data_IF_266937797507
#
_entry.id   IF_266937797507
#
_cell.length_a   1.000
_cell.length_b   1.000
_cell.length_c   1.000
_cell.angle_alpha   90.00
_cell.angle_beta   90.00
_cell.angle_gamma   90.00
#
_symmetry.space_group_name_H-M   'P 1'
#
loop_
_entity.id
_entity.type
_entity.pdbx_description
1 polymer ?
#
# COMPACT_ATOMS: atom_id res chain seq x y z
N UNK A 1 35.40 -14.13 73.38
CA UNK A 1 35.45 -15.42 72.09
C UNK A 1 33.36 -15.61 72.10
N UNK A 2 33.20 -14.80 70.66
CA UNK A 2 31.39 -14.98 70.56
C UNK A 2 31.01 -13.43 71.04
N UNK A 3 30.57 -12.45 70.09
CA UNK A 3 30.02 -12.56 68.24
C UNK A 3 28.84 -11.67 68.02
N UNK A 4 29.34 -10.23 67.97
CA UNK A 4 28.20 -9.51 67.31
C UNK A 4 27.35 -9.52 66.12
N UNK A 5 26.21 -10.14 65.80
CA UNK A 5 25.86 -9.94 64.55
C UNK A 5 24.79 -8.58 64.54
N UNK A 6 25.54 -8.18 63.65
CA UNK A 6 24.42 -6.66 63.12
C UNK A 6 24.29 -7.45 61.96
N UNK A 7 22.67 -7.25 61.45
CA UNK A 7 22.50 -7.73 60.14
C UNK A 7 21.99 -6.52 59.49
N UNK A 8 22.66 -6.00 58.17
CA UNK A 8 22.26 -5.20 57.30
C UNK A 8 21.43 -5.60 56.27
N UNK A 9 20.68 -4.67 56.27
CA UNK A 9 19.64 -4.89 55.01
C UNK A 9 19.85 -4.05 54.34
N UNK A 10 20.35 -4.89 52.95
CA UNK A 10 20.63 -4.31 51.46
C UNK A 10 19.16 -3.88 50.75
N UNK A 11 19.17 -2.62 50.55
CA UNK A 11 18.13 -1.84 49.75
C UNK A 11 18.59 -2.85 47.97
N UNK A 12 17.96 -3.77 47.22
CA UNK A 12 18.27 -3.66 46.16
C UNK A 12 17.66 -2.66 45.38
N UNK A 13 18.54 -2.03 44.55
CA UNK A 13 17.40 -0.82 43.72
C UNK A 13 17.53 -1.68 42.16
N UNK A 14 16.12 -2.62 42.04
CA UNK A 14 15.94 -2.96 40.84
C UNK A 14 15.71 -1.87 39.79
N UNK A 15 17.15 -1.63 38.96
CA UNK A 15 17.23 -0.45 37.89
C UNK A 15 16.44 -1.25 37.15
N UNK A 16 14.95 -1.14 36.76
CA UNK A 16 14.19 -1.26 35.19
C UNK A 16 14.48 -0.12 34.54
N UNK A 17 15.08 -0.43 33.64
CA UNK A 17 15.57 0.10 32.36
C UNK A 17 14.52 0.11 31.51
N UNK A 18 13.48 1.00 31.59
CA UNK A 18 12.54 1.22 30.47
C UNK A 18 12.72 1.02 29.40
N UNK A 19 12.78 -0.03 28.62
CA UNK A 19 12.82 -0.40 27.12
C UNK A 19 11.84 0.42 26.50
N UNK A 20 12.36 1.72 25.72
CA UNK A 20 11.74 2.32 24.50
C UNK A 20 11.09 1.65 23.64
N UNK A 21 9.39 1.78 23.71
CA UNK A 21 8.72 0.84 22.63
C UNK A 21 9.48 1.47 21.25
N UNK A 22 9.66 0.07 20.61
CA UNK A 22 9.96 0.03 19.79
C UNK A 22 9.10 0.66 17.73
N UNK A 23 9.60 1.16 17.27
CA UNK A 23 8.71 1.76 15.98
C UNK A 23 8.31 -0.05 15.26
N UNK A 24 7.04 -0.32 14.85
CA UNK A 24 6.41 -1.13 14.59
C UNK A 24 6.07 -0.82 12.85
N UNK A 25 6.77 -1.31 12.27
CA UNK A 25 6.59 -1.26 10.67
C UNK A 25 5.58 -1.96 9.83
N UNK A 26 4.51 -1.19 9.17
CA UNK A 26 3.66 -1.91 8.53
C UNK A 26 4.71 -2.35 7.07
N UNK A 27 3.81 -3.83 7.10
CA UNK A 27 4.28 -4.47 5.54
C UNK A 27 4.86 -4.08 4.52
N UNK A 28 5.95 -4.18 4.42
CA UNK A 28 7.16 -3.82 3.20
C UNK A 28 7.38 -1.93 3.51
N UNK A 29 6.57 -1.40 4.35
CA UNK A 29 7.20 0.03 4.65
C UNK A 29 7.94 0.54 4.71
N UNK A 30 9.11 1.62 4.46
CA UNK A 30 9.73 1.91 5.09
C UNK A 30 9.61 3.25 6.14
N UNK A 31 8.25 3.12 6.72
CA UNK A 31 7.69 4.23 7.89
C UNK A 31 7.50 3.39 9.15
N UNK A 32 8.03 3.38 9.97
CA UNK A 32 7.59 2.86 11.12
C UNK A 32 6.89 3.94 12.13
N UNK A 33 5.96 3.94 13.16
CA UNK A 33 6.05 4.90 14.09
C UNK A 33 5.99 3.61 15.53
N UNK A 34 5.88 4.40 16.59
CA UNK A 34 5.38 3.50 17.61
C UNK A 34 3.54 3.48 17.85
N UNK A 35 3.36 2.61 17.75
CA UNK A 35 1.73 2.99 17.72
C UNK A 35 1.34 3.10 19.00
N UNK A 36 -0.03 3.93 19.21
CA UNK A 36 -0.75 4.16 20.70
C UNK A 36 -1.14 2.38 21.06
N UNK A 37 -1.61 2.56 22.58
CA UNK A 37 -2.09 1.51 23.50
C UNK A 37 -3.65 1.26 22.04
N UNK A 38 -3.75 0.00 21.84
CA UNK A 38 -4.90 -0.47 21.50
C UNK A 38 -4.88 0.09 19.97
N UNK A 39 -3.54 0.66 19.35
CA UNK A 39 -3.96 0.61 17.96
C UNK A 39 -3.35 -0.70 17.04
N UNK A 40 -3.88 -1.42 16.10
CA UNK A 40 -3.73 -2.41 15.98
C UNK A 40 -2.96 -1.60 13.80
N UNK A 41 -2.40 -2.98 13.72
CA UNK A 41 -2.01 -2.43 11.81
C UNK A 41 -3.05 -2.92 11.25
N UNK A 42 -3.43 -2.03 9.94
CA UNK A 42 -4.24 -1.91 8.93
C UNK A 42 -4.17 -2.86 8.71
N UNK A 43 -5.19 -3.64 7.89
CA UNK A 43 -5.34 -4.87 6.73
C UNK A 43 -5.34 -3.82 5.18
N UNK A 44 -6.22 -2.58 5.24
CA UNK A 44 -6.57 -2.14 4.49
C UNK A 44 -5.68 -1.11 4.08
N UNK A 45 -4.91 -0.08 4.22
CA UNK A 45 -3.65 0.44 4.07
C UNK A 45 -2.34 0.74 4.97
N UNK A 46 -1.19 0.71 4.18
CA UNK A 46 -0.08 0.89 4.63
C UNK A 46 -0.42 1.99 6.08
N UNK A 47 -0.28 1.20 7.47
CA UNK A 47 -0.47 2.18 8.78
C UNK A 47 -0.92 1.48 9.94
N UNK A 48 -2.07 2.08 10.70
CA UNK A 48 -2.64 1.82 11.97
C UNK A 48 -3.82 2.13 12.30
N UNK A 49 -4.99 1.72 12.92
CA UNK A 49 -5.95 2.07 13.25
C UNK A 49 -6.45 1.86 13.75
N UNK A 50 -7.65 2.64 14.85
CA UNK A 50 -8.48 2.03 16.23
C UNK A 50 -9.68 2.02 15.28
N UNK A 51 -10.98 1.17 15.80
CA UNK A 51 -11.97 1.32 14.88
C UNK A 51 -13.12 2.01 15.99
N UNK A 52 -12.70 1.35 17.65
CA UNK A 52 -13.69 2.11 18.54
C UNK A 52 -13.04 3.45 18.70
N UNK A 53 -11.94 3.86 18.47
CA UNK A 53 -11.62 5.53 18.63
C UNK A 53 -11.54 6.37 17.28
N UNK A 54 -12.17 5.71 16.70
CA UNK A 54 -12.73 5.87 14.93
C UNK A 54 -11.03 6.68 14.54
N UNK A 55 -10.11 6.10 14.59
CA UNK A 55 -8.53 6.44 14.52
C UNK A 55 -7.87 5.77 13.24
N UNK A 56 -7.34 6.69 12.47
CA UNK A 56 -6.37 6.22 11.18
C UNK A 56 -5.14 6.80 11.03
N UNK A 57 -4.04 6.11 10.98
CA UNK A 57 -3.09 6.73 10.76
C UNK A 57 -2.22 5.78 9.39
N UNK A 58 -2.37 6.86 8.39
CA UNK A 58 -2.01 6.42 6.89
C UNK A 58 -0.63 6.86 6.70
N UNK A 59 0.21 6.18 5.72
CA UNK A 59 1.53 6.23 5.22
C UNK A 59 1.96 6.28 3.71
N UNK A 60 2.21 7.02 3.53
CA UNK A 60 2.74 7.43 1.84
C UNK A 60 4.23 7.16 1.84
N UNK A 61 5.05 6.68 0.80
CA UNK A 61 5.93 6.98 0.59
C UNK A 61 6.32 7.50 -0.64
N UNK A 62 7.08 9.09 -0.76
CA UNK A 62 7.58 9.47 -2.42
C UNK A 62 9.22 9.66 -2.59
N UNK A 63 9.40 9.71 -4.10
CA UNK A 63 10.60 9.88 -4.36
C UNK A 63 11.54 11.37 -3.35
N UNK A 64 12.68 11.34 -3.08
CA UNK A 64 13.50 11.83 -2.25
C UNK A 64 12.92 13.58 -2.70
N UNK A 65 12.75 13.67 -3.85
CA UNK A 65 12.62 14.87 -4.62
C UNK A 65 11.16 15.77 -4.66
N UNK A 66 10.67 14.60 -3.93
CA UNK A 66 9.38 15.55 -3.73
C UNK A 66 9.01 16.24 -2.50
N UNK A 67 9.81 16.40 -1.44
CA UNK A 67 9.52 16.65 -0.24
C UNK A 67 9.29 18.80 -0.33
N UNK A 68 10.12 18.96 -0.84
CA UNK A 68 10.30 20.55 -1.18
C UNK A 68 8.85 20.96 -2.03
N UNK A 69 8.88 20.10 -2.96
CA UNK A 69 7.11 19.94 -3.69
C UNK A 69 6.09 19.99 -2.70
N UNK A 70 6.10 19.04 -2.02
CA UNK A 70 4.98 18.80 -0.81
C UNK A 70 4.79 19.52 0.14
N UNK A 71 6.02 20.13 1.11
CA UNK A 71 5.58 21.19 1.79
C UNK A 71 5.09 22.32 0.86
N UNK A 72 5.47 22.40 0.02
CA UNK A 72 5.01 23.99 -1.04
C UNK A 72 3.71 24.10 -0.97
N UNK A 73 3.08 22.90 -1.51
CA UNK A 73 1.69 22.77 -1.83
C UNK A 73 1.01 22.44 -0.25
N UNK A 74 1.32 22.51 0.88
CA UNK A 74 0.00 22.41 2.10
C UNK A 74 0.16 23.59 2.56
N UNK A 75 -0.78 24.21 1.59
CA UNK A 75 -0.93 25.76 1.82
C UNK A 75 -2.21 25.33 2.39
N UNK A 76 -2.76 26.40 3.63
CA UNK A 76 -3.94 26.62 4.20
C UNK A 76 -5.03 26.70 3.01
N UNK A 77 -5.02 27.03 2.04
CA UNK A 77 -6.49 26.65 1.07
C UNK A 77 -6.20 25.54 -0.04
N UNK A 78 -5.59 25.02 0.19
CA UNK A 78 -5.55 23.40 -0.08
C UNK A 78 -5.55 22.52 0.71
N UNK A 79 -5.18 22.40 1.79
CA UNK A 79 -5.74 21.61 3.03
C UNK A 79 -6.93 21.86 2.99
N UNK A 80 -7.66 23.11 3.27
CA UNK A 80 -9.00 23.41 3.34
C UNK A 80 -9.72 22.28 2.41
N UNK A 81 -9.68 22.72 0.96
CA UNK A 81 -10.00 21.86 0.15
C UNK A 81 -9.62 20.63 0.08
N UNK A 82 -9.00 20.10 1.02
CA UNK A 82 -8.80 18.94 1.31
C UNK A 82 -9.31 18.22 2.85
N UNK A 83 -9.93 18.95 3.03
CA UNK A 83 -10.87 18.76 4.13
C UNK A 83 -10.16 18.94 5.76
N UNK A 84 -9.24 19.75 5.60
CA UNK A 84 -9.06 20.52 6.95
C UNK A 84 -8.54 21.83 7.30
N UNK A 85 -8.91 22.27 7.53
CA UNK A 85 -9.13 23.36 8.64
C UNK A 85 -7.88 23.95 9.63
N UNK A 86 -6.89 24.51 9.01
CA UNK A 86 -5.18 24.36 9.28
C UNK A 86 -5.70 25.34 10.63
N UNK A 87 -5.23 24.93 12.13
CA UNK A 87 -4.72 25.94 13.29
C UNK A 87 -3.56 25.54 13.91
N UNK A 88 -2.82 24.45 13.50
CA UNK A 88 -1.14 24.85 13.79
C UNK A 88 -0.66 24.23 12.42
N UNK A 89 0.78 24.45 12.49
CA UNK A 89 2.15 24.34 11.69
C UNK A 89 3.13 24.82 12.28
N UNK A 90 3.83 23.44 12.18
CA UNK A 90 5.17 23.38 12.76
C UNK A 90 6.24 22.56 12.01
N UNK A 91 7.21 23.34 11.77
CA UNK A 91 8.93 22.22 11.39
C UNK A 91 8.91 22.01 13.01
N UNK A 92 9.63 20.35 12.93
CA UNK A 92 10.15 19.70 14.04
C UNK A 92 11.08 18.60 13.52
N UNK A 93 12.03 18.29 14.68
CA UNK A 93 12.81 16.88 14.34
C UNK A 93 12.14 15.88 14.24
N UNK A 94 12.30 14.95 14.15
CA UNK A 94 11.97 13.41 14.08
C UNK A 94 12.69 12.37 13.74
N UNK A 95 13.47 12.00 14.82
CA UNK A 95 14.72 11.31 14.93
C UNK A 95 16.09 12.68 14.20
N UNK A 96 16.90 11.98 13.28
CA UNK A 96 17.46 13.02 12.67
C UNK A 96 16.68 13.76 11.22
N UNK A 97 15.67 13.34 10.92
CA UNK A 97 14.90 13.40 9.85
C UNK A 97 14.40 15.36 10.43
N UNK A 98 14.35 16.06 9.01
CA UNK A 98 13.48 17.25 9.32
C UNK A 98 11.86 16.84 8.55
N UNK A 99 11.06 17.25 9.94
CA UNK A 99 9.13 17.45 9.55
C UNK A 99 9.07 18.59 9.84
N UNK A 100 7.59 18.69 8.67
CA UNK A 100 6.83 19.67 8.83
C UNK A 100 5.25 18.96 9.33
N UNK A 101 4.89 19.22 10.81
CA UNK A 101 3.89 18.74 11.21
C UNK A 101 2.64 20.09 10.91
N UNK A 102 1.43 19.59 10.44
CA UNK A 102 0.28 20.35 10.15
C UNK A 102 -1.04 19.73 11.04
N UNK A 103 -1.42 20.40 11.87
CA UNK A 103 -2.91 19.77 12.47
C UNK A 103 -4.21 20.77 12.18
N UNK A 104 -4.71 20.10 13.00
CA UNK A 104 -6.76 21.06 12.29
C UNK A 104 -7.84 20.52 12.30
N UNK A 105 -8.96 20.87 12.20
CA UNK A 105 -10.40 20.63 12.00
C UNK A 105 -10.24 20.00 10.83
N UNK A 106 -11.46 18.62 10.97
CA UNK A 106 -11.85 18.56 9.89
C UNK A 106 -13.12 18.88 9.33
N UNK A 107 -13.06 19.49 7.71
CA UNK A 107 -14.46 20.44 7.22
C UNK A 107 -15.33 19.30 6.82
N UNK A 108 -15.25 17.88 6.44
CA UNK A 108 -16.24 17.27 6.14
C UNK A 108 -17.65 17.55 7.23
N UNK A 109 -18.65 16.06 6.28
CA UNK A 109 -19.54 15.84 7.24
C UNK A 109 -19.16 15.30 8.82
N UNK A 110 -17.90 14.26 8.47
CA UNK A 110 -17.46 14.12 9.92
C UNK A 110 -16.40 14.55 10.41
N UNK A 111 -16.71 15.14 11.52
CA UNK A 111 -16.48 15.90 12.92
C UNK A 111 -15.08 15.11 13.25
N UNK A 112 -13.84 16.09 13.47
CA UNK A 112 -13.06 15.49 13.88
C UNK A 112 -11.88 16.08 13.88
N UNK A 113 -10.09 15.74 13.64
CA UNK A 113 -9.12 16.02 13.96
C UNK A 113 -8.16 15.13 13.28
N UNK A 114 -7.56 16.22 12.37
CA UNK A 114 -6.48 15.85 11.47
C UNK A 114 -5.40 16.22 11.52
N UNK A 115 -4.32 15.54 11.46
CA UNK A 115 -2.32 15.69 11.34
C UNK A 115 -2.33 15.36 9.67
N UNK A 116 -1.01 16.05 9.25
CA UNK A 116 -0.34 16.07 8.22
C UNK A 116 0.73 16.10 8.48
N UNK A 117 1.49 15.06 8.25
CA UNK A 117 3.26 15.39 8.95
C UNK A 117 4.14 14.76 7.49
N UNK A 118 4.77 15.88 6.89
CA UNK A 118 5.78 15.34 5.77
C UNK A 118 7.37 14.90 6.84
N UNK A 119 8.18 14.19 6.59
CA UNK A 119 9.28 13.77 6.61
C UNK A 119 10.23 13.92 5.65
N UNK A 120 11.50 14.52 5.88
CA UNK A 120 12.49 14.43 4.89
C UNK A 120 13.41 13.10 5.24
N UNK A 121 13.21 12.35 4.61
CA UNK A 121 14.05 10.74 4.63
C UNK A 121 15.58 11.03 3.90
N UNK A 122 16.76 10.07 4.37
CA UNK A 122 17.72 10.37 3.56
C UNK A 122 17.86 9.99 1.61
N UNK A 123 16.30 9.02 1.43
CA UNK A 123 16.57 8.84 -0.04
C UNK A 123 14.73 8.76 -0.12
N UNK A 124 14.03 9.22 0.59
CA UNK A 124 12.83 9.28 0.55
C UNK A 124 12.23 9.98 1.06
N UNK A 125 10.75 10.34 0.64
CA UNK A 125 9.60 11.54 1.51
C UNK A 125 9.09 10.81 2.22
N UNK A 126 8.85 10.66 3.62
CA UNK A 126 7.53 10.17 4.03
C UNK A 126 6.32 11.08 4.35
N UNK A 127 5.05 10.29 4.03
CA UNK A 127 4.08 11.55 4.87
C UNK A 127 3.17 10.53 5.58
N UNK A 128 2.74 10.93 6.65
CA UNK A 128 1.78 10.54 7.37
C UNK A 128 0.41 11.18 7.41
N UNK A 129 -0.59 10.57 7.29
CA UNK A 129 -2.23 11.54 7.61
C UNK A 129 -3.04 10.83 8.50
N UNK A 130 -2.79 11.24 9.86
CA UNK A 130 -3.46 11.01 11.00
C UNK A 130 -4.92 11.47 11.08
N UNK A 131 -6.19 10.88 11.33
CA UNK A 131 -7.46 11.37 11.76
C UNK A 131 -8.15 10.66 12.70
N UNK A 132 -8.37 11.39 13.69
CA UNK A 132 -9.66 10.74 14.89
C UNK A 132 -10.89 11.19 14.09
N UNK A 133 -11.89 10.43 14.10
CA UNK A 133 -13.05 11.12 13.74
C UNK A 133 -14.35 11.18 15.18
N UNK A 134 -15.10 11.80 14.99
CA UNK A 134 -15.44 11.66 16.25
C UNK A 134 -15.44 13.37 17.30
N UNK A 135 -15.89 13.12 19.10
CA UNK A 135 -15.53 14.70 19.58
C UNK A 135 -14.49 13.95 20.44
N UNK A 136 -14.35 14.53 21.77
CA UNK A 136 -13.40 13.90 22.38
C UNK A 136 -13.13 12.85 22.95
N UNK A 137 -13.73 11.85 22.62
CA UNK A 137 -13.70 10.13 22.80
C UNK A 137 -12.60 9.21 22.33
N UNK A 138 -11.72 10.72 21.29
CA UNK A 138 -11.02 9.14 20.59
C UNK A 138 -9.55 9.55 21.17
N UNK A 139 -8.13 9.23 20.51
CA UNK A 139 -7.19 10.14 21.10
C UNK A 139 -6.75 11.63 21.14
N UNK A 140 -6.04 12.04 22.52
CA UNK A 140 -5.97 13.47 22.44
C UNK A 140 -4.72 14.00 21.51
N UNK A 141 -4.87 15.01 21.69
CA UNK A 141 -3.84 15.87 20.57
C UNK A 141 -2.23 15.21 20.83
N UNK A 142 -1.75 15.08 22.26
CA UNK A 142 -1.05 14.54 22.90
C UNK A 142 -0.57 13.39 22.59
N UNK A 143 -1.64 12.58 22.87
CA UNK A 143 -0.82 11.13 21.97
C UNK A 143 -0.92 10.84 20.40
N UNK A 144 -1.67 11.76 19.82
CA UNK A 144 -1.67 11.53 18.42
C UNK A 144 -0.15 12.30 18.09
N UNK A 145 0.43 13.27 18.67
CA UNK A 145 1.30 13.99 17.85
C UNK A 145 2.44 13.24 18.52
N UNK A 146 2.65 12.28 20.00
CA UNK A 146 3.67 11.48 20.64
C UNK A 146 3.78 10.05 19.10
N UNK A 147 2.61 9.83 18.96
CA UNK A 147 2.59 8.91 17.47
C UNK A 147 3.21 9.54 16.67
N UNK A 148 2.98 10.31 15.61
CA UNK A 148 3.31 11.12 14.83
C UNK A 148 4.77 11.78 14.98
N UNK A 149 5.33 11.55 15.93
CA UNK A 149 6.74 12.40 16.23
C UNK A 149 7.53 11.19 16.59
N UNK A 150 7.22 9.85 16.79
CA UNK A 150 8.31 8.76 17.03
C UNK A 150 8.28 7.59 15.70
N UNK A 151 8.24 8.54 14.55
CA UNK A 151 8.12 7.98 13.29
C UNK A 151 9.94 7.57 12.94
N UNK A 152 10.45 6.66 12.53
CA UNK A 152 10.88 5.87 12.64
C UNK A 152 11.08 5.56 10.78
N UNK A 153 12.54 5.66 9.92
CA UNK A 153 12.74 5.49 8.69
C UNK A 153 13.84 4.16 8.80
N UNK A 154 13.62 3.79 7.45
CA UNK A 154 14.66 2.33 7.43
C UNK A 154 14.64 3.01 5.90
N UNK A 155 16.03 2.01 5.47
CA UNK A 155 16.35 1.69 4.17
C UNK A 155 15.29 0.73 3.36
N UNK A 156 15.85 0.68 1.95
CA UNK A 156 14.92 0.08 1.14
C UNK A 156 14.73 -1.13 1.51
N UNK A 157 13.01 -2.00 1.30
CA UNK A 157 13.09 -2.85 1.47
C UNK A 157 13.12 -4.23 0.29
N UNK A 158 13.99 -4.86 0.70
CA UNK A 158 14.36 -6.07 -0.45
C UNK A 158 12.99 -6.39 -1.08
N UNK A 159 13.15 -6.74 -2.42
CA UNK A 159 11.73 -7.25 -3.48
C UNK A 159 11.35 -8.29 -2.79
N UNK A 160 11.87 -9.64 -2.06
CA UNK A 160 11.14 -10.54 -1.93
C UNK A 160 10.41 -9.97 0.04
N UNK A 161 10.89 -9.39 0.74
CA UNK A 161 10.28 -8.67 1.95
C UNK A 161 9.15 -8.34 0.99
N UNK A 162 8.83 -6.87 0.29
CA UNK A 162 8.01 -6.64 -0.25
C UNK A 162 6.93 -7.74 -1.40
N UNK A 163 7.32 -8.64 -1.57
CA UNK A 163 6.48 -9.78 -2.10
C UNK A 163 6.03 -10.38 -0.86
N UNK A 164 6.34 -10.61 -0.01
CA UNK A 164 6.13 -11.44 1.35
C UNK A 164 5.09 -10.51 1.95
N UNK A 165 4.97 -9.29 1.58
CA UNK A 165 3.54 -8.34 2.67
C UNK A 165 2.68 -8.13 1.69
N UNK A 166 2.72 -8.47 0.70
CA UNK A 166 1.81 -8.01 -0.28
C UNK A 166 0.41 -9.25 0.42
N UNK A 167 -1.39 -8.80 -0.11
CA UNK A 167 -2.41 -9.48 0.51
C UNK A 167 -2.76 -10.91 -0.17
N UNK A 168 -1.64 -11.37 -1.02
CA UNK A 168 -1.73 -12.37 -1.54
C UNK A 168 -0.65 -13.41 -1.58
N UNK A 169 -0.33 -14.22 -2.41
CA UNK A 169 0.73 -15.53 -2.64
C UNK A 169 0.64 -15.88 -4.19
N UNK A 170 2.01 -16.13 -4.77
CA UNK A 170 1.65 -16.35 -6.12
C UNK A 170 2.45 -18.17 -5.97
N UNK A 171 1.63 -18.79 -6.11
CA UNK A 171 2.09 -20.04 -5.96
C UNK A 171 3.51 -20.24 -7.18
N UNK A 172 2.19 -20.61 -8.58
CA UNK A 172 3.84 -20.77 -9.66
C UNK A 172 3.88 -19.58 -10.66
N UNK A 173 4.76 -19.26 -10.76
CA UNK A 173 5.06 -18.07 -11.32
C UNK A 173 4.94 -18.15 -13.03
N UNK A 174 5.20 -19.59 -13.65
CA UNK A 174 4.88 -19.84 -14.96
C UNK A 174 6.22 -19.18 -15.63
N UNK A 175 7.28 -18.95 -15.25
CA UNK A 175 8.60 -18.80 -15.65
C UNK A 175 9.03 -16.61 -15.48
N UNK A 176 7.61 -16.09 -14.74
CA UNK A 176 7.47 -14.72 -14.73
C UNK A 176 8.58 -14.70 -13.46
N UNK A 177 9.66 -13.51 -13.41
CA UNK A 177 10.22 -12.93 -12.35
C UNK A 177 9.54 -11.85 -12.23
N UNK A 178 9.36 -11.70 -10.29
CA UNK A 178 8.76 -10.35 -9.79
C UNK A 178 9.93 -9.22 -10.21
N UNK A 179 9.43 -8.69 -10.91
CA UNK A 179 10.82 -6.52 -10.79
C UNK A 179 10.62 -5.86 -10.07
N UNK A 180 9.08 -5.85 -9.37
CA UNK A 180 8.60 -4.45 -8.57
C UNK A 180 7.25 -4.90 -7.45
N UNK A 181 7.25 -4.40 -6.56
CA UNK A 181 5.66 -4.01 -5.91
C UNK A 181 5.57 -2.86 -5.74
N UNK A 182 4.26 -2.61 -6.26
CA UNK A 182 3.41 -1.12 -7.05
C UNK A 182 2.52 -1.23 -5.31
N UNK A 183 2.37 -0.21 -5.20
CA UNK A 183 1.49 0.73 -4.01
C UNK A 183 1.39 -0.44 -2.75
N UNK A 184 1.94 -1.51 -2.70
CA UNK A 184 2.05 -2.72 -1.39
C UNK A 184 0.57 -3.77 -1.71
N UNK A 185 -0.18 -3.45 -2.94
CA UNK A 185 -1.17 -4.57 -3.12
C UNK A 185 -1.24 -5.21 -4.46
N UNK A 186 -0.11 -4.62 -5.25
CA UNK A 186 0.03 -4.92 -6.88
C UNK A 186 1.71 -5.55 -6.67
N UNK A 187 2.01 -6.12 -7.77
CA UNK A 187 3.15 -7.06 -8.35
C UNK A 187 3.41 -6.92 -9.66
N UNK A 188 4.38 -6.36 -10.33
CA UNK A 188 5.21 -6.61 -11.85
C UNK A 188 6.01 -7.73 -11.79
N UNK A 189 5.51 -8.38 -12.65
CA UNK A 189 6.34 -9.57 -13.12
C UNK A 189 7.13 -9.65 -14.75
N UNK A 190 7.68 -9.77 -14.97
CA UNK A 190 8.52 -10.07 -16.54
C UNK A 190 9.08 -11.25 -16.78
N UNK A 191 8.82 -12.01 -17.81
CA UNK A 191 9.41 -12.84 -18.60
C UNK A 191 10.77 -12.37 -19.64
N UNK A 192 11.83 -12.39 -19.20
CA UNK A 192 13.07 -11.56 -19.54
C UNK A 192 14.19 -10.92 -18.59
N UNK A 193 15.21 -9.97 -19.37
CA UNK A 193 15.92 -9.53 -19.05
C UNK A 193 16.12 -8.31 -18.24
N UNK A 194 14.73 -7.67 -18.51
CA UNK A 194 14.27 -5.91 -18.46
C UNK A 194 13.53 -6.24 -17.39
N UNK A 195 13.93 -4.94 -16.50
CA UNK A 195 13.47 -4.91 -15.00
C UNK A 195 12.49 -3.86 -15.02
N UNK A 196 12.37 -2.94 -16.65
CA UNK A 196 11.59 -1.51 -16.48
C UNK A 196 10.86 -2.05 -17.59
N UNK A 197 9.94 -1.53 -17.88
CA UNK A 197 9.10 -1.83 -18.99
C UNK A 197 8.40 -0.22 -19.12
N UNK A 198 9.21 0.25 -20.65
CA UNK A 198 9.10 1.23 -20.89
C UNK A 198 7.78 0.88 -22.35
N UNK A 199 8.32 -0.19 -23.07
CA UNK A 199 7.46 -0.51 -24.26
C UNK A 199 7.31 -1.85 -23.76
N UNK A 200 6.35 -2.90 -24.74
CA UNK A 200 6.02 -4.30 -24.86
C UNK A 200 7.36 -5.07 -25.30
N UNK A 201 8.82 -5.08 -25.01
CA UNK A 201 9.54 -6.00 -24.88
C UNK A 201 9.82 -7.18 -25.14
N UNK A 202 8.73 -7.46 -23.86
CA UNK A 202 9.24 -8.89 -23.41
C UNK A 202 7.96 -9.22 -23.21
N UNK A 203 7.61 -10.18 -22.47
CA UNK A 203 5.95 -10.39 -21.67
C UNK A 203 6.17 -9.77 -20.40
N UNK A 204 5.38 -9.37 -20.06
CA UNK A 204 4.31 -8.43 -18.80
C UNK A 204 3.46 -9.10 -18.22
N UNK A 205 3.35 -8.97 -17.01
CA UNK A 205 2.18 -9.31 -15.88
C UNK A 205 1.74 -8.35 -14.86
N UNK A 206 0.92 -7.35 -14.64
CA UNK A 206 0.78 -6.95 -13.53
C UNK A 206 -0.61 -7.69 -12.66
N UNK A 207 -0.22 -8.14 -11.44
CA UNK A 207 -1.15 -8.43 -10.31
C UNK A 207 -1.40 -7.75 -9.52
N UNK A 208 -2.89 -7.38 -9.19
CA UNK A 208 -3.25 -5.99 -8.27
C UNK A 208 -4.10 -6.96 -7.45
N UNK A 209 -4.48 -6.59 -6.03
CA UNK A 209 -6.04 -6.64 -5.11
C UNK A 209 -6.29 -5.82 -4.99
N UNK A 210 -7.55 -5.45 -5.63
CA UNK A 210 -8.54 -4.39 -4.93
C UNK A 210 -9.04 -4.84 -3.59
N UNK A 211 -9.03 -4.20 -2.72
CA UNK A 211 -9.55 -4.34 -1.85
C UNK A 211 -11.38 -3.92 -1.37
N UNK A 212 -11.34 -2.86 -2.27
CA UNK A 212 -12.75 -2.63 -2.57
C UNK A 212 -13.35 -3.79 -2.85
N UNK A 213 -15.18 -3.67 -2.35
CA UNK A 213 -15.98 -4.60 -2.71
C UNK A 213 -16.15 -4.79 -4.59
N UNK A 214 -16.17 -5.78 -4.84
CA UNK A 214 -16.18 -5.91 -6.46
C UNK A 214 -17.85 -5.93 -6.62
N UNK A 215 -18.43 -5.31 -7.99
CA UNK A 215 -19.64 -5.11 -8.50
C UNK A 215 -19.95 -6.18 -8.00
N UNK A 216 -21.66 -6.31 -7.48
CA UNK A 216 -22.35 -7.03 -6.86
C UNK A 216 -23.07 -8.11 -8.42
N UNK A 217 -23.42 -7.99 -9.12
CA UNK A 217 -23.69 -8.57 -10.44
C UNK A 217 -22.63 -8.86 -11.36
N UNK A 218 -23.47 -9.96 -11.90
CA UNK A 218 -22.55 -10.42 -13.63
C UNK A 218 -22.30 -9.73 -14.28
N UNK A 219 -23.78 -8.56 -14.88
CA UNK A 219 -23.22 -7.87 -15.36
C UNK A 219 -22.38 -6.59 -15.08
N UNK A 220 -22.46 -6.34 -14.02
CA UNK A 220 -21.82 -5.23 -13.54
C UNK A 220 -20.23 -5.46 -13.60
N UNK A 221 -19.71 -7.18 -13.25
CA UNK A 221 -18.99 -7.06 -13.31
C UNK A 221 -18.10 -7.12 -14.79
N UNK A 222 -18.89 -7.97 -15.63
CA UNK A 222 -18.60 -7.77 -17.02
C UNK A 222 -18.22 -6.23 -17.66
N UNK A 223 -19.26 -5.17 -17.46
CA UNK A 223 -19.06 -3.72 -17.67
C UNK A 223 -17.94 -3.36 -16.99
N UNK A 224 -17.61 -3.40 -15.63
CA UNK A 224 -16.47 -2.89 -15.07
C UNK A 224 -15.23 -3.80 -15.61
N UNK A 225 -15.30 -5.05 -16.17
CA UNK A 225 -13.59 -5.89 -16.82
C UNK A 225 -13.48 -4.90 -18.03
N UNK A 226 -14.76 -4.44 -18.43
CA UNK A 226 -14.55 -3.54 -19.94
C UNK A 226 -14.22 -2.58 -19.80
N UNK A 227 -14.63 -2.01 -18.44
CA UNK A 227 -14.30 -0.50 -18.48
C UNK A 227 -12.51 -0.37 -18.15
N UNK A 228 -12.48 -1.46 -17.26
CA UNK A 228 -10.68 -1.38 -16.78
C UNK A 228 -9.55 -1.83 -17.82
N UNK A 229 -10.24 -2.66 -18.77
CA UNK A 229 -8.98 -3.22 -20.00
C UNK A 229 -9.24 -1.54 -21.01
N UNK A 230 -10.09 -0.77 -20.97
CA UNK A 230 -10.32 0.55 -22.11
C UNK A 230 -9.09 1.24 -21.27
N UNK A 231 -9.84 1.30 -20.08
CA UNK A 231 -8.47 2.57 -18.96
C UNK A 231 -7.46 2.22 -18.96
N UNK A 232 -6.66 1.78 -19.30
CA UNK A 232 -5.22 1.20 -19.49
C UNK A 232 -4.96 2.29 -20.99
N UNK A 233 -3.96 2.76 -20.46
CA UNK A 233 -2.72 3.83 -20.74
C UNK A 233 -2.01 3.84 -21.59
N UNK A 234 -0.93 2.59 -21.76
CA UNK A 234 -0.37 1.21 -21.82
C UNK A 234 -0.68 1.05 -23.13
N UNK A 235 -2.05 0.58 -23.73
CA UNK A 235 -2.59 0.19 -24.88
C UNK A 235 -3.55 1.08 -25.70
N UNK A 236 -3.47 0.87 -27.07
CA UNK A 236 -5.16 2.04 -27.66
C UNK A 236 -5.16 0.50 -28.73
N UNK A 237 -6.36 0.61 -29.57
CA UNK A 237 -6.51 -0.01 -30.72
C UNK A 237 -7.66 -1.30 -30.23
N UNK A 238 -7.87 -1.60 -28.65
CA UNK A 238 -8.05 -2.40 -28.27
C UNK A 238 -9.67 -3.36 -28.82
N UNK A 239 -8.96 -4.34 -29.87
CA UNK A 239 -9.81 -4.83 -30.60
C UNK A 239 -9.82 -6.65 -29.65
N UNK A 240 -11.57 -6.49 -28.80
CA UNK A 240 -11.38 -7.96 -28.04
C UNK A 240 -12.27 -9.22 -29.19
N UNK A 241 -11.27 -9.87 -28.79
CA UNK A 241 -11.36 -11.46 -29.42
C UNK A 241 -12.15 -12.15 -28.75
N UNK A 242 -12.20 -12.37 -27.33
CA UNK A 242 -13.17 -13.50 -26.75
C UNK A 242 -13.20 -12.30 -25.16
N UNK A 243 -14.13 -12.54 -24.55
CA UNK A 243 -14.54 -12.33 -23.58
C UNK A 243 -15.61 -13.00 -22.36
N UNK A 244 -15.41 -13.61 -21.48
CA UNK A 244 -15.99 -14.86 -21.23
C UNK A 244 -16.04 -14.73 -19.28
N UNK A 245 -17.21 -14.83 -18.89
CA UNK A 245 -17.62 -15.22 -17.23
C UNK A 245 -17.79 -16.58 -17.03
N UNK A 246 -17.08 -17.16 -15.84
CA UNK A 246 -17.18 -18.54 -15.55
C UNK A 246 -16.89 -18.70 -14.12
N UNK A 247 -17.02 -19.85 -13.88
CA UNK A 247 -17.40 -20.19 -12.11
C UNK A 247 -15.98 -21.21 -12.19
N UNK A 248 -15.07 -21.20 -11.53
CA UNK A 248 -13.71 -21.44 -10.48
C UNK A 248 -13.09 -21.65 -9.55
N UNK A 249 -13.05 -22.86 -8.78
CA UNK A 249 -12.59 -23.19 -7.71
C UNK A 249 -13.66 -22.36 -6.84
N UNK A 250 -14.79 -22.23 -6.95
CA UNK A 250 -15.94 -21.25 -6.10
C UNK A 250 -16.25 -20.08 -6.34
N UNK A 251 -15.37 -19.13 -6.82
CA UNK A 251 -15.19 -17.83 -7.34
C UNK A 251 -16.01 -17.68 -8.67
N UNK A 252 -16.41 -16.22 -9.09
CA UNK A 252 -16.89 -15.75 -10.35
C UNK A 252 -15.41 -15.37 -10.69
N UNK A 253 -15.19 -15.65 -12.10
CA UNK A 253 -14.42 -15.33 -12.57
C UNK A 253 -14.81 -14.24 -14.33
N UNK A 254 -14.19 -13.44 -14.52
CA UNK A 254 -13.93 -12.83 -15.91
C UNK A 254 -12.92 -12.79 -16.67
N UNK A 255 -12.80 -13.66 -17.83
CA UNK A 255 -11.29 -13.28 -18.57
C UNK A 255 -11.68 -12.62 -19.93
N UNK A 256 -10.64 -11.59 -20.35
CA UNK A 256 -10.79 -10.92 -21.89
C UNK A 256 -9.43 -11.36 -22.77
N UNK A 257 -9.11 -11.72 -23.41
CA UNK A 257 -8.70 -11.60 -24.62
C UNK A 257 -8.21 -10.86 -25.57
N UNK A 258 -7.68 -9.77 -26.03
CA UNK A 258 -7.89 -8.65 -26.81
C UNK A 258 -6.14 -8.22 -27.86
N UNK A 259 -6.55 -8.04 -28.89
CA UNK A 259 -5.59 -7.65 -29.67
C UNK A 259 -5.44 -5.94 -29.18
N UNK A 260 -4.53 -5.51 -29.33
CA UNK A 260 -4.14 -3.91 -28.99
C UNK A 260 -3.07 -3.37 -29.44
N UNK A 261 -2.37 -2.38 -29.44
CA UNK A 261 -1.31 -1.31 -30.06
C UNK A 261 -0.49 -1.10 -28.74
N UNK A 262 0.78 -1.71 -28.88
CA UNK A 262 1.55 -0.62 -27.49
C UNK A 262 1.62 0.74 -28.13
N UNK A 263 1.19 1.48 -26.95
CA UNK A 263 1.19 2.96 -27.12
C UNK A 263 2.85 4.05 -26.90
N UNK A 264 3.67 3.12 -26.65
CA UNK A 264 5.25 3.40 -26.47
C UNK A 264 5.77 3.20 -27.89
N UNK A 265 5.39 2.07 -28.55
CA UNK A 265 6.40 1.29 -29.35
C UNK A 265 5.87 0.96 -30.75
N UNK A 266 3.99 1.27 -30.98
CA UNK A 266 3.34 1.23 -32.53
C UNK A 266 3.07 -0.28 -32.55
N UNK A 267 4.16 -1.33 -31.72
CA UNK A 267 3.93 -2.46 -31.93
C UNK A 267 2.67 -2.84 -31.91
N UNK A 268 2.10 -4.55 -32.52
CA UNK A 268 1.00 -4.96 -32.27
C UNK A 268 0.92 -5.99 -30.86
N UNK A 269 0.28 -6.22 -29.76
CA UNK A 269 0.31 -7.13 -28.48
C UNK A 269 -0.75 -7.57 -28.68
N UNK A 270 -1.10 -8.94 -27.85
CA UNK A 270 -2.26 -9.14 -27.24
C UNK A 270 -1.82 -8.97 -25.70
N UNK A 271 -3.10 -9.04 -25.15
CA UNK A 271 -3.09 -9.02 -23.56
C UNK A 271 -4.66 -9.86 -23.32
N UNK A 272 -4.11 -10.36 -22.22
CA UNK A 272 -4.95 -11.06 -21.28
C UNK A 272 -5.21 -10.47 -20.04
N UNK A 273 -6.56 -10.13 -19.77
CA UNK A 273 -6.88 -9.62 -18.09
C UNK A 273 -7.98 -10.45 -17.73
N UNK A 274 -7.74 -11.06 -16.64
CA UNK A 274 -8.24 -11.92 -15.67
C UNK A 274 -8.76 -10.98 -14.20
N UNK A 275 -10.01 -11.21 -13.85
CA UNK A 275 -10.82 -10.76 -12.93
C UNK A 275 -11.14 -12.33 -11.92
N UNK A 276 -10.79 -12.49 -10.66
CA UNK A 276 -11.62 -13.33 -10.01
C UNK A 276 -11.96 -12.26 -9.01
N UNK A 277 -13.43 -12.75 -8.60
CA UNK A 277 -14.10 -11.70 -7.54
C UNK A 277 -14.31 -12.71 -6.50
N UNK A 278 -13.90 -11.97 -5.41
CA UNK A 278 -14.44 -12.18 -4.10
C UNK A 278 -15.53 -12.12 -3.65
N UNK A 279 -15.78 -12.27 -2.37
CA UNK A 279 -17.07 -11.86 -1.93
C UNK A 279 -17.14 -9.78 -1.47
N UNK A 280 -15.55 -9.78 -1.08
CA UNK A 280 -15.41 -8.55 -0.72
C UNK A 280 -14.19 -7.16 -1.25
N UNK A 281 -13.90 -8.62 -2.20
CA UNK A 281 -12.34 -7.95 -2.97
C UNK A 281 -12.40 -8.72 -4.14
N UNK A 282 -11.35 -8.01 -4.94
CA UNK A 282 -11.12 -8.77 -6.12
C UNK A 282 -9.66 -8.80 -6.77
N UNK A 283 -9.19 -9.98 -7.26
CA UNK A 283 -7.69 -9.85 -7.97
C UNK A 283 -7.96 -9.67 -9.40
N UNK A 284 -7.13 -8.56 -9.48
CA UNK A 284 -6.76 -8.46 -11.52
C UNK A 284 -5.53 -8.94 -11.64
N UNK A 285 -5.41 -9.75 -12.73
CA UNK A 285 -4.25 -9.53 -13.79
C UNK A 285 -4.29 -9.40 -15.50
N UNK A 286 -3.45 -8.68 -15.29
CA UNK A 286 -3.36 -7.99 -17.06
C UNK A 286 -1.94 -8.58 -17.41
N UNK A 287 -1.99 -9.44 -18.21
CA UNK A 287 -0.60 -9.97 -19.10
C UNK A 287 -0.76 -9.64 -20.21
N UNK A 288 0.66 -9.09 -20.85
CA UNK A 288 0.71 -8.46 -22.06
C UNK A 288 2.03 -9.16 -22.70
N UNK A 289 2.32 -9.62 -24.21
CA UNK A 289 3.06 -9.89 -24.75
C UNK A 289 2.80 -9.47 -26.29
N UNK A 290 3.94 -9.42 -26.92
CA UNK A 290 4.15 -9.67 -28.44
C UNK A 290 2.74 -9.97 -28.86
N UNK A 291 2.38 -10.32 -30.41
CA UNK A 291 0.94 -11.15 -30.82
C UNK A 291 2.39 -12.34 -31.21
N UNK A 292 3.15 -12.16 -31.46
CA UNK A 292 3.83 -13.69 -31.75
C UNK A 292 4.24 -14.61 -31.07
N UNK A 293 4.43 -13.69 -29.93
CA UNK A 293 4.17 -14.65 -28.38
C UNK A 293 2.83 -15.45 -27.83
N UNK A 294 1.97 -15.27 -28.18
CA UNK A 294 0.87 -15.68 -27.77
C UNK A 294 0.83 -16.50 -27.50
N UNK A 295 0.62 -18.05 -28.53
CA UNK A 295 0.80 -19.51 -28.14
C UNK A 295 1.36 -19.73 -26.80
N UNK A 296 2.45 -19.36 -26.57
CA UNK A 296 3.39 -19.58 -25.72
C UNK A 296 2.66 -18.72 -24.16
N UNK A 297 2.46 -17.29 -24.00
CA UNK A 297 2.37 -16.75 -23.27
C UNK A 297 0.96 -16.48 -23.05
N UNK A 298 -0.44 -16.55 -23.39
CA UNK A 298 -1.55 -17.21 -22.83
C UNK A 298 -1.60 -18.19 -21.50
N UNK A 299 -1.06 -19.36 -22.09
CA UNK A 299 -1.39 -20.21 -20.88
C UNK A 299 -0.46 -20.07 -19.64
N UNK A 300 0.55 -19.45 -19.90
CA UNK A 300 1.37 -19.02 -18.53
C UNK A 300 0.75 -18.23 -17.77
N UNK A 301 0.38 -16.91 -18.92
CA UNK A 301 -0.54 -16.27 -18.25
C UNK A 301 -1.62 -16.67 -17.10
N UNK A 302 -2.90 -17.27 -17.74
CA UNK A 302 -3.37 -18.37 -16.68
C UNK A 302 -2.76 -18.99 -15.85
N UNK A 303 -1.90 -19.93 -15.64
CA UNK A 303 -1.31 -20.34 -14.63
C UNK A 303 -0.59 -19.19 -13.63
N UNK A 304 -0.42 -18.44 -13.67
CA UNK A 304 -0.09 -17.24 -12.71
C UNK A 304 -1.43 -16.70 -11.91
N UNK A 305 -2.58 -16.61 -12.49
CA UNK A 305 -3.47 -16.07 -11.67
C UNK A 305 -4.46 -17.46 -11.08
N UNK A 306 -4.12 -18.47 -11.49
CA UNK A 306 -5.16 -19.98 -10.97
C UNK A 306 -4.12 -20.40 -9.83
N UNK A 307 -2.82 -19.82 -9.70
CA UNK A 307 -1.91 -20.01 -8.66
C UNK A 307 -2.18 -18.82 -7.46
N UNK A 308 -3.09 -17.96 -7.77
CA UNK A 308 -2.81 -16.95 -6.43
C UNK A 308 -3.81 -17.36 -5.38
N UNK A 309 -3.07 -17.53 -4.14
CA UNK A 309 -3.79 -17.42 -3.00
C UNK A 309 -3.90 -16.44 -2.19
N UNK A 310 -5.61 -16.60 -2.00
CA UNK A 310 -5.72 -15.33 -0.42
C UNK A 310 -5.66 -15.14 0.78
N UNK A 311 -5.81 -16.39 0.99
CA UNK A 311 -5.87 -16.86 2.04
C UNK A 311 -4.51 -16.14 3.02
N UNK A 312 -4.84 -15.56 4.01
CA UNK A 312 -3.43 -15.04 5.26
C UNK A 312 -3.52 -15.40 6.27
#
# INVERSE_FOLDING_TARGET
MRGLLVAAFGCIFSVQAALAAEPVFPPASRVGIVPLDDMVMSKRFSGFENSEKATAITFAEMPPEAYDQLVAGLTKDALKRQGLAVTARENLKVGASSGLLISGAMTGPIKGRKWVLAVKGADMTALLIAQVQGGNDGYSEQEMRKALTSVALRGPVSLDEQISALPFRIGDRAGFRPVRVLSGNSVLLTDGPLDTVKAVEQPVVILAVSLAPPPPTTDQRERFARAALVSNQSIKEVAVERAESFRFKGQDWHETVAKAVDTASGEPIIVMQTIRFEADRYVRMVGIARVAQRAETLPRFRNVIDSIDMAL
#
